data_IF_457521800908
#
_entry.id   IF_457521800908
#
_cell.length_a   1.000
_cell.length_b   1.000
_cell.length_c   1.000
_cell.angle_alpha   90.00
_cell.angle_beta   90.00
_cell.angle_gamma   90.00
#
_symmetry.space_group_name_H-M   'P 1'
#
loop_
_entity.id
_entity.type
_entity.pdbx_description
1 polymer ?
#
# COMPACT_ATOMS: atom_id res chain seq x y z
N UNK A 1 38.16 5.79 -8.36
CA UNK A 1 37.60 6.99 -8.60
C UNK A 1 36.90 7.36 -7.45
N UNK A 2 37.84 8.77 -6.95
CA UNK A 2 37.39 9.58 -5.93
C UNK A 2 35.56 9.98 -6.55
N UNK A 3 34.80 9.75 -5.98
CA UNK A 3 33.74 10.48 -6.60
C UNK A 3 33.69 12.21 -5.93
N UNK A 4 34.01 12.67 -6.60
CA UNK A 4 33.50 14.38 -7.30
C UNK A 4 32.56 14.64 -6.07
N UNK A 5 32.80 14.90 -4.75
CA UNK A 5 31.64 15.22 -4.12
C UNK A 5 31.39 16.98 -4.35
N UNK A 6 30.03 16.91 -5.46
CA UNK A 6 30.06 18.53 -5.72
C UNK A 6 29.48 19.27 -4.69
N UNK A 7 30.70 19.93 -4.01
CA UNK A 7 30.19 21.26 -3.20
C UNK A 7 29.06 21.69 -3.78
N UNK A 8 27.75 21.47 -2.99
CA UNK A 8 26.65 22.35 -3.52
C UNK A 8 26.96 23.10 -2.47
N UNK A 9 26.61 24.15 -3.60
CA UNK A 9 27.21 25.77 -3.64
C UNK A 9 26.06 26.78 -2.30
N UNK A 10 26.09 27.33 -1.07
CA UNK A 10 25.32 27.43 -0.31
C UNK A 10 23.97 28.01 -0.86
N UNK A 11 24.06 29.02 -1.61
CA UNK A 11 22.69 29.29 -2.34
C UNK A 11 22.12 28.21 -2.73
N UNK A 12 22.57 27.26 -3.33
CA UNK A 12 21.75 25.88 -4.01
C UNK A 12 20.71 25.20 -2.00
N UNK A 13 21.32 25.23 -1.83
CA UNK A 13 20.76 24.74 -0.38
C UNK A 13 19.56 25.63 0.11
N UNK A 14 19.95 26.76 0.45
CA UNK A 14 18.87 27.88 1.12
C UNK A 14 17.39 27.71 -0.33
N UNK A 15 18.03 27.75 -1.29
CA UNK A 15 16.85 27.43 -2.41
C UNK A 15 15.87 26.85 -2.39
N UNK A 16 16.71 25.29 -2.01
CA UNK A 16 15.98 24.18 -2.08
C UNK A 16 15.20 24.18 -0.96
N UNK A 17 15.84 24.72 0.29
CA UNK A 17 14.70 24.84 1.37
C UNK A 17 13.25 25.76 1.51
N UNK A 18 14.22 27.00 0.42
CA UNK A 18 13.28 27.85 0.86
C UNK A 18 11.91 27.05 -0.54
N UNK A 19 12.01 26.64 -1.54
CA UNK A 19 10.90 26.03 -2.31
C UNK A 19 10.20 24.54 -2.00
N UNK A 20 11.06 24.06 -1.10
CA UNK A 20 10.48 22.97 -0.21
C UNK A 20 9.14 23.48 0.76
N UNK A 21 9.44 24.54 1.23
CA UNK A 21 8.43 24.78 2.67
C UNK A 21 7.59 25.68 1.81
N UNK A 22 8.26 26.72 0.53
CA UNK A 22 6.96 26.97 -0.06
C UNK A 22 5.98 25.97 -0.69
N UNK A 23 6.40 25.02 -2.04
CA UNK A 23 5.62 24.06 -2.33
C UNK A 23 4.83 23.25 -1.06
N UNK A 24 5.01 22.98 0.13
CA UNK A 24 4.74 22.82 0.97
C UNK A 24 3.70 23.05 1.94
N UNK A 25 3.93 24.75 1.83
CA UNK A 25 2.58 25.61 1.59
C UNK A 25 1.66 25.50 1.07
N UNK A 26 1.78 25.66 -0.03
CA UNK A 26 0.97 25.59 -1.00
C UNK A 26 0.17 24.54 -0.78
N UNK A 27 1.21 22.89 -0.52
CA UNK A 27 0.37 21.57 -0.71
C UNK A 27 -0.72 21.48 0.61
N UNK A 28 -0.26 22.39 1.91
CA UNK A 28 -1.05 22.63 3.10
C UNK A 28 -1.99 23.00 2.94
N UNK A 29 -2.57 24.10 1.99
CA UNK A 29 -3.70 24.93 1.70
C UNK A 29 -4.63 24.44 1.24
N UNK A 30 -4.60 23.10 0.58
CA UNK A 30 -5.48 22.45 -0.52
C UNK A 30 -6.24 23.08 -1.01
N UNK A 31 -5.97 24.44 -2.00
CA UNK A 31 -6.61 25.01 -2.73
C UNK A 31 -6.26 24.59 -4.60
N UNK A 32 -5.13 23.58 -4.13
CA UNK A 32 -4.44 23.38 -5.77
C UNK A 32 -4.42 21.62 -5.73
N UNK A 33 -4.32 20.95 -6.95
CA UNK A 33 -3.92 19.60 -6.67
C UNK A 33 -2.71 19.52 -6.30
N UNK A 34 -2.19 19.01 -5.26
CA UNK A 34 -1.35 18.29 -4.31
C UNK A 34 0.03 18.16 -5.51
N UNK A 35 -0.46 17.06 -6.24
CA UNK A 35 0.68 16.41 -7.35
C UNK A 35 0.98 17.55 -8.07
N UNK A 36 0.10 18.37 -9.05
CA UNK A 36 0.46 19.60 -9.63
C UNK A 36 1.66 20.47 -9.06
N UNK A 37 1.29 21.12 -7.74
CA UNK A 37 2.03 22.09 -7.15
C UNK A 37 3.42 21.13 -6.77
N UNK A 38 3.57 19.78 -6.37
CA UNK A 38 4.56 19.25 -5.97
C UNK A 38 6.04 18.76 -7.49
N UNK A 39 5.37 18.72 -8.58
CA UNK A 39 5.69 18.56 -9.70
C UNK A 39 6.32 20.45 -10.55
N UNK A 40 5.74 21.16 -10.05
CA UNK A 40 5.98 22.59 -10.19
C UNK A 40 7.12 22.82 -9.16
N UNK A 41 7.39 22.36 -8.27
CA UNK A 41 8.47 22.78 -7.18
C UNK A 41 9.69 22.31 -7.89
N UNK A 42 9.33 20.45 -7.93
CA UNK A 42 10.41 19.55 -8.50
C UNK A 42 10.92 20.45 -10.12
N UNK A 43 10.16 20.86 -10.66
CA UNK A 43 10.48 21.90 -12.31
C UNK A 43 11.45 22.76 -11.83
N UNK A 44 10.99 23.59 -10.77
CA UNK A 44 11.65 24.75 -10.56
C UNK A 44 13.25 24.60 -10.00
N UNK A 45 13.28 23.18 -8.99
CA UNK A 45 14.43 22.77 -8.65
C UNK A 45 15.42 22.39 -9.78
N UNK A 46 14.98 21.71 -10.70
CA UNK A 46 15.74 21.13 -12.05
C UNK A 46 15.99 22.41 -13.10
N UNK A 47 15.19 23.32 -13.26
CA UNK A 47 15.23 24.77 -14.29
C UNK A 47 16.60 25.22 -13.51
N UNK A 48 16.40 25.66 -11.98
CA UNK A 48 17.59 26.57 -11.48
C UNK A 48 18.53 25.75 -11.37
N UNK A 49 19.03 24.24 -11.53
CA UNK A 49 20.32 23.17 -11.67
C UNK A 49 20.73 23.01 -10.40
N UNK A 50 19.54 22.90 -9.16
CA UNK A 50 19.85 22.75 -7.73
C UNK A 50 20.03 20.63 -7.80
N UNK A 51 18.82 20.27 -9.16
CA UNK A 51 19.30 19.00 -9.33
C UNK A 51 19.35 18.81 -11.06
N UNK A 52 20.13 18.07 -11.11
CA UNK A 52 20.25 17.54 -12.38
C UNK A 52 18.99 16.58 -12.98
N UNK A 53 18.70 16.95 -14.26
CA UNK A 53 17.39 16.16 -14.96
C UNK A 53 17.95 14.59 -14.70
N UNK A 54 18.91 14.38 -15.69
CA UNK A 54 19.42 13.00 -15.59
C UNK A 54 19.15 12.33 -14.34
N UNK A 55 20.12 12.68 -13.19
CA UNK A 55 19.79 12.30 -11.58
C UNK A 55 18.74 12.36 -11.17
N UNK A 56 17.68 13.32 -11.37
CA UNK A 56 15.91 13.19 -10.79
C UNK A 56 15.28 11.97 -11.87
N UNK A 57 15.82 11.62 -13.19
CA UNK A 57 15.31 10.75 -13.49
C UNK A 57 15.82 9.26 -12.70
N UNK A 58 17.09 9.41 -12.71
CA UNK A 58 17.38 7.52 -12.24
C UNK A 58 17.75 7.87 -10.75
N UNK A 59 17.74 8.46 -10.46
CA UNK A 59 18.41 8.59 -8.68
C UNK A 59 17.15 9.28 -7.83
N UNK A 60 16.38 9.92 -8.05
CA UNK A 60 15.36 10.09 -7.26
C UNK A 60 14.12 9.98 -7.34
N UNK A 61 13.41 9.53 -8.48
CA UNK A 61 12.50 8.53 -9.07
C UNK A 61 12.58 7.55 -8.27
N UNK A 62 11.75 6.83 -7.48
CA UNK A 62 11.85 5.49 -7.15
C UNK A 62 11.01 4.43 -8.02
N UNK A 63 11.39 4.50 -9.33
CA UNK A 63 10.40 3.21 -10.16
C UNK A 63 9.64 2.16 -9.87
N UNK A 64 11.17 1.50 -8.39
CA UNK A 64 10.54 0.02 -7.94
C UNK A 64 9.48 0.53 -7.68
N UNK A 65 8.67 1.82 -6.59
CA UNK A 65 8.00 1.77 -6.04
C UNK A 65 6.49 1.92 -6.79
N UNK A 66 7.04 2.58 -7.86
CA UNK A 66 6.01 3.30 -9.14
C UNK A 66 5.40 1.78 -9.39
N UNK A 67 6.37 1.31 -10.10
CA UNK A 67 6.24 -0.21 -10.67
C UNK A 67 4.98 -0.61 -9.91
N UNK A 68 5.38 -1.08 -8.36
CA UNK A 68 4.53 -1.64 -7.78
C UNK A 68 3.59 -1.56 -7.52
N UNK A 69 2.78 -0.04 -7.56
CA UNK A 69 2.40 0.55 -6.76
C UNK A 69 1.17 0.37 -7.65
N UNK A 70 1.56 0.94 -9.32
CA UNK A 70 0.69 0.00 -10.83
C UNK A 70 0.55 -0.93 -10.55
N UNK A 71 1.25 -2.35 -10.72
CA UNK A 71 1.20 -3.48 -10.68
C UNK A 71 -0.15 -3.87 -9.58
N UNK A 72 -0.40 -3.78 -8.27
CA UNK A 72 -1.19 -3.96 -7.31
C UNK A 72 -2.11 -3.09 -7.68
N UNK A 73 -2.65 -1.95 -8.25
CA UNK A 73 -3.76 -0.96 -8.56
C UNK A 73 -4.29 -1.67 -9.51
N UNK A 74 -3.49 -2.64 -10.70
CA UNK A 74 -4.24 -2.95 -11.78
C UNK A 74 -4.94 -4.96 -11.50
N UNK A 75 -3.77 -5.19 -10.21
CA UNK A 75 -4.89 -6.72 -9.94
C UNK A 75 -5.75 -6.70 -9.12
N UNK A 76 -6.21 -5.10 -7.70
CA UNK A 76 -7.03 -5.07 -7.34
C UNK A 76 -8.27 -4.71 -8.54
N UNK A 77 -7.75 -3.99 -9.07
CA UNK A 77 -9.01 -3.39 -9.65
C UNK A 77 -9.42 -4.33 -10.45
N UNK A 78 -8.46 -5.29 -11.21
CA UNK A 78 -9.47 -6.84 -11.86
C UNK A 78 -10.39 -7.81 -10.80
N UNK A 79 -9.27 -7.47 -9.45
CA UNK A 79 -10.13 -8.42 -8.23
C UNK A 79 -11.34 -7.56 -8.19
N UNK A 80 -11.93 -6.36 -8.28
CA UNK A 80 -13.04 -5.80 -7.65
C UNK A 80 -13.89 -5.68 -9.06
N UNK A 81 -13.32 -6.26 -9.98
CA UNK A 81 -14.78 -6.48 -11.13
C UNK A 81 -15.19 -7.56 -11.01
N UNK A 82 -14.69 -9.00 -10.25
CA UNK A 82 -15.49 -10.13 -9.96
C UNK A 82 -16.42 -9.59 -8.91
N UNK A 83 -16.30 -8.90 -8.29
CA UNK A 83 -17.80 -8.96 -7.21
C UNK A 83 -17.60 -9.31 -5.90
N UNK A 84 -15.91 -9.54 -5.40
CA UNK A 84 -15.59 -9.96 -4.42
C UNK A 84 -15.89 -9.06 -3.54
N UNK A 85 -15.45 -8.28 -3.31
CA UNK A 85 -15.60 -7.00 -2.09
C UNK A 85 -17.31 -6.39 -1.84
N UNK A 86 -17.97 -6.58 -2.67
CA UNK A 86 -19.14 -6.85 -2.28
C UNK A 86 -20.01 -8.09 -1.24
N UNK A 87 -19.63 -9.06 -2.15
CA UNK A 87 -19.97 -10.11 -1.50
C UNK A 87 -19.36 -10.49 -0.21
N UNK A 88 -17.86 -9.94 0.36
CA UNK A 88 -17.72 -9.93 1.41
C UNK A 88 -18.40 -9.45 2.69
N UNK A 89 -18.11 -8.05 2.12
CA UNK A 89 -19.14 -7.17 3.12
C UNK A 89 -20.55 -7.16 3.25
N UNK A 90 -21.46 -7.87 2.37
CA UNK A 90 -22.89 -8.62 2.77
C UNK A 90 -22.59 -9.80 3.54
N UNK A 91 -21.40 -10.73 3.22
CA UNK A 91 -21.31 -11.54 4.08
C UNK A 91 -20.82 -10.87 5.73
N UNK A 92 -20.19 -10.30 5.64
CA UNK A 92 -19.77 -9.41 7.01
C UNK A 92 -21.07 -8.86 7.83
N UNK A 93 -21.99 -8.41 6.89
CA UNK A 93 -23.32 -7.53 7.62
C UNK A 93 -24.19 -8.77 8.11
N UNK A 94 -24.33 -9.45 7.01
CA UNK A 94 -25.04 -10.93 7.50
C UNK A 94 -24.84 -11.47 8.81
N UNK A 95 -23.55 -12.03 8.67
CA UNK A 95 -22.54 -12.52 10.40
C UNK A 95 -23.06 -11.30 10.93
N UNK A 96 -22.98 -10.32 11.01
CA UNK A 96 -23.40 -9.41 12.18
C UNK A 96 -24.85 -9.39 13.17
N UNK A 97 -25.78 -10.51 11.85
CA UNK A 97 -26.79 -10.44 12.10
C UNK A 97 -27.60 -8.42 11.85
N UNK A 98 -27.17 -8.46 10.75
CA UNK A 98 -28.24 -6.54 10.67
C UNK A 98 -27.90 -5.75 12.00
N UNK A 99 -27.32 -6.34 12.97
CA UNK A 99 -27.01 -5.49 13.94
C UNK A 99 -26.40 -4.18 13.29
N UNK A 100 -26.42 -2.98 13.26
CA UNK A 100 -25.65 -1.60 13.05
C UNK A 100 -24.72 -1.48 13.49
N UNK A 101 -24.40 -1.62 14.80
CA UNK A 101 -23.09 -1.48 15.53
C UNK A 101 -22.13 -2.26 15.02
N UNK A 102 -22.68 -3.97 15.07
CA UNK A 102 -21.42 -4.98 14.74
C UNK A 102 -21.12 -5.25 13.34
N UNK A 103 -21.65 -4.45 12.45
CA UNK A 103 -22.08 -4.33 11.20
C UNK A 103 -20.78 -3.07 10.69
N UNK A 104 -20.65 -1.95 11.61
CA UNK A 104 -19.78 -0.97 11.80
C UNK A 104 -18.04 -1.68 12.15
N UNK A 105 -18.17 -2.53 13.59
CA UNK A 105 -16.80 -3.05 13.41
C UNK A 105 -16.59 -3.92 12.31
N UNK A 106 -17.36 -4.72 12.19
CA UNK A 106 -16.78 -5.65 11.10
C UNK A 106 -17.04 -5.56 9.35
N UNK A 107 -17.10 -4.03 9.20
CA UNK A 107 -16.91 -3.66 7.99
C UNK A 107 -15.39 -2.91 8.03
N UNK A 108 -15.43 -1.90 9.46
CA UNK A 108 -14.12 -1.28 9.79
C UNK A 108 -12.94 -2.73 10.14
N UNK A 109 -12.88 -3.90 10.72
CA UNK A 109 -12.16 -4.76 10.62
C UNK A 109 -11.82 -5.35 9.28
N UNK A 110 -13.01 -5.50 8.09
CA UNK A 110 -12.61 -5.69 7.67
C UNK A 110 -11.71 -4.82 6.48
N UNK A 111 -12.04 -3.76 6.69
CA UNK A 111 -11.17 -2.69 6.24
C UNK A 111 -9.62 -2.74 6.50
N UNK A 112 -9.60 -2.79 7.45
CA UNK A 112 -8.46 -2.77 7.81
C UNK A 112 -7.48 -4.34 7.55
N UNK A 113 -8.10 -5.28 7.60
CA UNK A 113 -7.04 -6.46 6.92
C UNK A 113 -7.27 -6.37 5.22
N UNK A 114 -7.69 -6.03 4.60
CA UNK A 114 -7.92 -5.84 3.66
C UNK A 114 -7.31 -4.46 2.56
N UNK A 115 -6.88 -3.40 3.25
CA UNK A 115 -5.70 -2.58 3.42
C UNK A 115 -4.73 -2.71 3.98
N UNK A 116 -4.79 -3.48 4.79
CA UNK A 116 -3.17 -4.92 5.32
C UNK A 116 -2.11 -5.28 3.67
N UNK A 117 -2.69 -5.53 2.95
CA UNK A 117 -2.85 -6.59 1.86
C UNK A 117 -3.16 -5.30 0.37
N UNK A 118 -4.07 -4.42 0.59
CA UNK A 118 -4.20 -3.37 -1.07
C UNK A 118 -3.95 -2.47 -0.17
N UNK A 119 -3.28 -1.10 -0.94
CA UNK A 119 -3.41 0.35 -0.74
C UNK A 119 -4.60 0.42 -0.23
N UNK A 120 -4.63 1.52 1.12
CA UNK A 120 -5.05 2.52 2.11
C UNK A 120 -6.20 3.04 1.46
N UNK A 121 -6.35 3.44 -0.22
CA UNK A 121 -7.54 4.59 -0.81
C UNK A 121 -8.18 3.65 -1.72
N UNK A 122 -7.12 1.99 -1.96
CA UNK A 122 -8.12 1.51 -2.87
C UNK A 122 -9.49 0.96 -2.16
N UNK A 123 -8.90 0.14 -0.82
CA UNK A 123 -9.67 -0.28 -0.11
C UNK A 123 -10.41 0.29 0.20
N UNK A 124 -10.60 1.81 0.61
CA UNK A 124 -12.03 2.18 1.29
C UNK A 124 -12.96 2.64 -0.33
N UNK A 125 -12.16 2.76 -1.36
CA UNK A 125 -12.87 3.43 -2.50
C UNK A 125 -13.94 1.59 -2.41
N UNK A 126 -13.04 0.57 -2.78
CA UNK A 126 -13.89 -0.69 -2.69
C UNK A 126 -15.05 -0.64 -1.72
N UNK A 127 -14.79 -0.74 -0.15
CA UNK A 127 -15.71 -0.63 0.78
C UNK A 127 -16.93 0.25 0.48
N UNK A 128 -16.79 1.23 0.45
CA UNK A 128 -17.49 2.52 0.76
C UNK A 128 -18.93 2.59 0.17
N UNK A 129 -18.86 2.22 -1.97
CA UNK A 129 -20.02 1.95 -2.23
C UNK A 129 -20.96 0.68 -1.46
N UNK A 130 -20.17 -0.08 -1.13
CA UNK A 130 -21.41 -1.06 -0.40
C UNK A 130 -21.55 -0.97 1.05
N UNK A 131 -21.07 -0.33 1.81
CA UNK A 131 -21.21 0.43 3.22
C UNK A 131 -22.59 1.44 3.21
N UNK A 132 -22.38 1.66 2.09
CA UNK A 132 -23.36 2.79 1.51
C UNK A 132 -24.82 2.28 1.44
N UNK A 133 -24.62 0.95 0.34
CA UNK A 133 -25.90 0.25 0.33
C UNK A 133 -26.56 -0.44 1.24
N UNK A 134 -25.64 -0.83 2.01
CA UNK A 134 -25.83 -1.54 3.33
C UNK A 134 -26.93 -0.17 4.38
N UNK A 135 -26.19 0.64 4.58
CA UNK A 135 -26.24 1.51 5.30
C UNK A 135 -28.23 2.12 5.26
N UNK A 136 -28.18 2.01 3.83
CA UNK A 136 -29.35 2.98 2.95
C UNK A 136 -30.20 1.71 3.41
N UNK A 137 -30.44 0.34 3.04
CA UNK A 137 -31.16 -0.63 3.95
C UNK A 137 -31.82 -0.57 5.06
N UNK A 138 -30.64 -0.28 5.92
CA UNK A 138 -30.60 -0.17 7.91
C UNK A 138 -31.41 1.28 7.81
N UNK A 139 -31.71 2.19 7.34
CA UNK A 139 -31.54 4.19 7.40
C UNK A 139 -31.15 3.81 8.29
N UNK A 140 -29.99 3.81 8.26
CA UNK A 140 -28.94 4.56 9.32
C UNK A 140 -27.92 5.59 9.22
N UNK A 141 -27.11 6.36 9.28
CA UNK A 141 -26.79 7.45 9.20
C UNK A 141 -25.08 6.54 8.68
N UNK A 142 -24.67 7.14 7.33
CA UNK A 142 -23.33 6.33 6.57
C UNK A 142 -22.42 6.81 7.18
N UNK A 143 -22.23 8.41 7.73
CA UNK A 143 -20.89 9.03 8.50
C UNK A 143 -20.19 8.28 9.11
N UNK A 144 -20.53 7.20 10.64
CA UNK A 144 -20.38 7.01 11.46
C UNK A 144 -19.25 5.43 10.58
N UNK A 145 -19.59 5.16 9.82
CA UNK A 145 -19.04 3.67 8.86
C UNK A 145 -18.09 4.43 8.05
N UNK A 146 -18.03 5.37 7.25
CA UNK A 146 -17.35 6.10 6.55
C UNK A 146 -15.69 6.94 7.47
N UNK A 147 -16.31 7.47 8.73
CA UNK A 147 -14.85 7.50 9.33
C UNK A 147 -14.29 6.81 9.54
N UNK A 148 -15.13 5.30 10.64
CA UNK A 148 -14.10 4.47 10.88
C UNK A 148 -13.19 3.40 9.93
N UNK A 149 -14.02 3.36 8.68
CA UNK A 149 -13.51 2.86 7.31
C UNK A 149 -11.84 3.51 7.47
N UNK A 150 -12.13 4.69 6.96
CA UNK A 150 -10.94 5.63 6.70
C UNK A 150 -10.02 5.82 7.72
N UNK A 151 -10.35 5.49 8.91
CA UNK A 151 -9.86 5.58 9.73
C UNK A 151 -8.71 3.84 9.99
N UNK A 152 -10.03 3.00 9.87
CA UNK A 152 -9.11 1.74 9.63
C UNK A 152 -8.23 1.05 8.42
N UNK A 153 -8.44 2.13 7.77
CA UNK A 153 -7.65 1.57 6.18
C UNK A 153 -6.47 2.09 6.68
N UNK A 154 -5.99 3.12 6.39
CA UNK A 154 -4.95 3.88 7.18
C UNK A 154 -4.14 2.52 8.51
N UNK A 155 -5.11 2.39 9.55
CA UNK A 155 -4.08 1.57 10.18
C UNK A 155 -4.12 0.23 9.88
N UNK A 156 -4.62 -0.08 9.57
CA UNK A 156 -4.48 -1.53 8.45
C UNK A 156 -3.54 -1.64 6.99
N UNK A 157 -3.11 -0.34 6.95
CA UNK A 157 -2.25 -0.19 5.84
C UNK A 157 -0.76 -0.12 6.09
N UNK A 158 -0.90 0.52 7.43
CA UNK A 158 0.65 0.93 8.16
C UNK A 158 0.93 -0.84 8.93
N UNK A 159 0.33 -2.22 8.75
CA UNK A 159 0.48 -3.12 9.27
C UNK A 159 1.66 -3.64 8.36
N UNK A 160 1.79 -3.50 7.25
CA UNK A 160 2.64 -3.98 6.18
C UNK A 160 3.36 -3.06 5.10
N UNK A 161 4.44 -4.23 4.16
CA UNK A 161 5.24 -2.94 3.46
C UNK A 161 4.19 -2.61 2.44
N UNK A 162 3.17 -3.51 2.04
CA UNK A 162 2.63 -3.07 0.65
C UNK A 162 0.80 -2.33 0.89
N UNK A 163 0.43 -2.02 1.98
CA UNK A 163 -0.34 -1.47 2.72
C UNK A 163 -0.83 -0.10 2.63
N UNK A 164 0.61 0.35 2.40
CA UNK A 164 0.84 2.37 2.32
C UNK A 164 2.05 2.40 1.63
N UNK A 165 2.02 3.82 0.41
CA UNK A 165 2.88 4.11 -0.25
C UNK A 165 4.15 4.80 0.73
N UNK A 166 4.02 4.90 1.64
CA UNK A 166 5.18 5.59 2.37
C UNK A 166 6.04 4.74 3.17
N UNK A 167 5.31 3.17 3.25
CA UNK A 167 5.68 1.84 3.83
C UNK A 167 6.56 1.24 2.83
N UNK A 168 5.91 1.56 1.48
CA UNK A 168 7.27 0.80 0.11
C UNK A 168 8.10 2.17 0.13
N UNK A 169 7.97 3.08 0.41
CA UNK A 169 9.37 3.84 0.03
C UNK A 169 10.63 3.77 0.50
N UNK A 170 9.82 3.37 2.54
CA UNK A 170 10.55 3.24 3.19
C UNK A 170 11.77 1.93 3.23
N UNK A 171 11.23 1.09 3.04
CA UNK A 171 11.32 -0.13 2.61
C UNK A 171 12.74 -0.14 1.31
N UNK A 172 12.04 0.46 0.01
CA UNK A 172 13.08 0.26 -0.86
C UNK A 172 14.08 0.78 -0.68
N UNK A 173 13.85 2.12 0.06
CA UNK A 173 15.75 3.00 0.85
C UNK A 173 16.09 2.09 2.09
N UNK A 174 15.44 1.12 2.22
CA UNK A 174 15.95 0.60 3.87
C UNK A 174 16.00 -1.37 3.15
N UNK A 175 16.94 -1.90 2.82
CA UNK A 175 17.01 -3.65 2.27
C UNK A 175 16.62 -4.57 3.53
N UNK A 176 16.85 -3.88 4.52
CA UNK A 176 16.50 -4.81 5.88
C UNK A 176 14.94 -4.74 6.24
N UNK A 177 14.65 -3.85 5.95
CA UNK A 177 13.17 -3.65 6.16
C UNK A 177 11.92 -4.44 4.86
N UNK A 178 12.03 -5.23 5.01
CA UNK A 178 11.13 -6.55 3.90
C UNK A 178 10.08 -6.28 4.26
N UNK A 179 9.01 -7.03 3.93
CA UNK A 179 7.89 -7.49 3.89
C UNK A 179 7.64 -8.00 5.26
N UNK A 180 8.66 -8.80 5.83
CA UNK A 180 8.33 -9.64 6.88
C UNK A 180 8.65 -8.73 7.81
N UNK A 181 9.68 -8.18 8.17
CA UNK A 181 10.47 -7.32 9.05
C UNK A 181 9.29 -6.54 9.10
N UNK A 182 8.49 -5.63 8.57
CA UNK A 182 7.00 -4.99 8.66
C UNK A 182 5.71 -5.75 9.51
N UNK A 183 6.03 -6.96 9.08
CA UNK A 183 4.91 -7.88 9.52
C UNK A 183 5.14 -8.11 10.81
N UNK A 184 5.87 -8.57 11.19
CA UNK A 184 6.63 -8.98 12.37
C UNK A 184 7.15 -7.60 14.11
N UNK A 185 6.90 -6.23 13.17
CA UNK A 185 7.25 -5.39 14.33
C UNK A 185 6.20 -4.19 14.23
N UNK A 186 5.37 -4.01 13.21
CA UNK A 186 4.37 -3.25 13.11
C UNK A 186 2.99 -3.68 12.97
N UNK A 187 3.01 -5.15 12.92
CA UNK A 187 1.32 -5.77 12.66
C UNK A 187 0.64 -6.11 14.50
N UNK A 188 1.43 -6.31 15.53
CA UNK A 188 1.81 -6.61 16.93
C UNK A 188 0.70 -4.74 16.94
N UNK A 189 1.75 -3.95 17.17
CA UNK A 189 1.32 -2.59 17.61
C UNK A 189 0.08 -2.19 16.99
N UNK A 190 -0.19 -2.26 15.14
CA UNK A 190 -1.14 -2.24 14.58
C UNK A 190 -2.16 -3.18 14.74
N UNK A 191 -2.47 -4.37 15.80
CA UNK A 191 -3.73 -5.19 16.04
C UNK A 191 -4.02 -3.69 17.68
N UNK A 192 -3.02 -3.99 18.47
CA UNK A 192 -3.01 -3.01 19.45
C UNK A 192 -4.17 -1.71 19.17
N UNK A 193 -3.56 -1.08 18.73
CA UNK A 193 -4.24 0.18 18.35
C UNK A 193 -5.52 -0.02 17.53
N UNK A 194 -5.85 -1.15 16.33
CA UNK A 194 -6.69 -1.55 16.39
C UNK A 194 -8.09 -2.15 17.15
N UNK A 195 -8.02 -2.49 18.17
CA UNK A 195 -8.63 -3.16 19.30
C UNK A 195 -9.19 -1.72 20.42
N UNK A 196 -8.15 -1.07 20.54
CA UNK A 196 -8.50 0.24 20.99
C UNK A 196 -9.12 0.99 20.90
N UNK A 197 -9.02 1.11 19.05
CA UNK A 197 -10.20 1.79 18.10
C UNK A 197 -11.32 1.48 17.50
N UNK A 198 -11.19 0.20 17.83
CA UNK A 198 -12.55 -1.03 17.98
C UNK A 198 -13.85 -0.12 19.21
N UNK A 199 -12.52 -0.30 20.25
CA UNK A 199 -13.43 -0.08 21.64
C UNK A 199 -13.98 1.37 21.66
N UNK A 200 -13.14 2.22 21.01
CA UNK A 200 -13.55 3.88 21.07
C UNK A 200 -14.71 3.97 20.31
N UNK A 201 -14.60 3.24 19.48
CA UNK A 201 -15.83 3.51 18.62
C UNK A 201 -17.22 3.04 18.78
N UNK A 202 -16.71 1.66 18.98
CA UNK A 202 -17.99 1.07 20.08
C UNK A 202 -18.53 1.79 20.82
N UNK A 203 -18.04 1.92 21.94
CA UNK A 203 -18.51 2.99 22.70
C UNK A 203 -19.47 4.45 22.25
N UNK A 204 -18.53 4.84 21.46
CA UNK A 204 -19.35 6.41 20.83
C UNK A 204 -20.55 5.90 20.21
N UNK A 205 -20.45 4.77 19.56
CA UNK A 205 -21.82 4.63 18.87
C UNK A 205 -22.99 3.55 18.97
N UNK A 206 -22.88 2.78 19.84
CA UNK A 206 -23.42 1.70 20.67
C UNK A 206 -24.79 1.96 20.68
N UNK A 207 -25.13 3.28 21.38
CA UNK A 207 -26.00 3.63 21.71
C UNK A 207 -27.05 4.69 20.32
N UNK A 208 -26.40 5.35 19.13
CA UNK A 208 -26.33 6.52 18.41
C UNK A 208 -26.80 5.28 17.25
N UNK A 209 -26.71 4.34 16.84
CA UNK A 209 -27.14 3.54 15.12
C UNK A 209 -28.18 2.41 15.82
N UNK A 210 -29.50 2.99 15.66
CA UNK A 210 -30.51 2.04 15.14
C UNK A 210 -31.01 1.96 14.54
N UNK A 211 -31.87 0.43 14.25
CA UNK A 211 -32.41 0.54 12.78
C UNK A 211 -33.44 -0.61 13.22
N UNK A 212 -34.67 -0.67 12.63
CA UNK A 212 -35.81 -1.45 13.16
C UNK A 212 -35.70 -3.12 12.20
N UNK A 213 -36.49 -3.93 12.88
CA UNK A 213 -36.60 -5.41 12.71
C UNK A 213 -36.66 -5.53 11.50
N UNK A 214 -37.63 -5.15 10.70
CA UNK A 214 -38.10 -4.83 9.19
C UNK A 214 -36.45 -4.58 8.55
N UNK A 215 -35.57 -3.31 8.62
CA UNK A 215 -34.45 -3.33 7.70
C UNK A 215 -33.21 -3.98 8.40
N UNK A 216 -33.72 -4.88 9.30
CA UNK A 216 -32.34 -6.25 9.31
C UNK A 216 -32.92 -7.21 8.26
N UNK A 217 -34.36 -7.63 8.49
CA UNK A 217 -35.04 -8.74 7.57
C UNK A 217 -34.51 -8.37 6.01
N UNK A 218 -35.01 -7.17 5.65
CA UNK A 218 -34.42 -7.11 4.47
C UNK A 218 -32.92 -7.23 3.93
N UNK A 219 -32.05 -6.76 4.89
CA UNK A 219 -30.93 -7.12 4.50
C UNK A 219 -30.42 -8.85 4.81
N UNK A 220 -30.90 -9.65 5.66
CA UNK A 220 -30.69 -11.00 5.80
C UNK A 220 -31.00 -11.40 4.74
N UNK A 221 -32.16 -11.18 4.04
CA UNK A 221 -32.77 -11.27 2.25
C UNK A 221 -32.07 -11.58 1.69
N UNK A 222 -31.10 -10.77 1.84
CA UNK A 222 -30.12 -10.39 0.25
C UNK A 222 -29.23 -11.45 0.58
N UNK A 223 -28.54 -11.80 -1.04
CA UNK A 223 -28.35 -13.16 -1.18
C UNK A 223 -27.19 -12.70 -1.78
N UNK A 224 -26.03 -12.80 -1.00
CA UNK A 224 -24.57 -12.34 -0.99
C UNK A 224 -24.14 -13.09 -2.56
N UNK A 225 -24.10 -13.93 -2.72
CA UNK A 225 -23.91 -14.29 -4.10
C UNK A 225 -23.94 -13.93 -5.61
N UNK A 226 -25.43 -13.24 -4.53
CA UNK A 226 -25.51 -12.50 -6.55
C UNK A 226 -24.61 -11.34 -6.82
N UNK A 227 -23.49 -10.85 -5.62
CA UNK A 227 -23.08 -10.00 -5.94
C UNK A 227 -21.78 -10.43 -6.57
N UNK A 228 -21.15 -11.94 -6.84
CA UNK A 228 -20.28 -12.39 -7.40
C UNK A 228 -21.12 -12.07 -9.38
N UNK A 229 -20.10 -11.22 -9.79
CA UNK A 229 -20.10 -11.21 -11.26
C UNK A 229 -19.75 -12.27 -12.33
N UNK A 230 -18.28 -12.43 -11.87
CA UNK A 230 -17.57 -13.70 -12.35
C UNK A 230 -16.94 -14.91 -11.31
N UNK A 231 -16.99 -15.71 -11.52
CA UNK A 231 -16.70 -16.68 -10.46
C UNK A 231 -15.04 -16.99 -11.31
N UNK A 232 -14.91 -17.05 -12.65
CA UNK A 232 -13.74 -17.51 -13.41
C UNK A 232 -12.88 -16.24 -12.62
N UNK A 233 -13.18 -15.21 -12.76
CA UNK A 233 -12.42 -13.89 -12.92
C UNK A 233 -11.97 -13.86 -11.12
N UNK A 234 -12.75 -14.12 -10.48
CA UNK A 234 -12.80 -14.06 -8.78
C UNK A 234 -11.78 -15.22 -8.71
N UNK A 235 -11.98 -16.11 -9.05
CA UNK A 235 -10.99 -17.39 -8.52
C UNK A 235 -9.26 -16.95 -9.41
N UNK A 236 -9.10 -16.46 -10.71
CA UNK A 236 -7.75 -16.56 -11.78
C UNK A 236 -7.28 -15.02 -10.06
N UNK A 237 -8.33 -14.39 -10.09
CA UNK A 237 -7.77 -12.97 -9.57
C UNK A 237 -7.17 -13.05 -7.73
N UNK A 238 -7.85 -14.02 -7.09
CA UNK A 238 -7.83 -14.43 -5.66
C UNK A 238 -6.59 -15.27 -5.47
N UNK A 239 -6.14 -15.80 -6.71
CA UNK A 239 -5.14 -16.50 -6.79
C UNK A 239 -4.08 -15.95 -7.20
N UNK A 240 -3.85 -15.39 -8.13
CA UNK A 240 -2.53 -14.06 -8.49
C UNK A 240 -1.86 -13.36 -7.31
N UNK A 241 -3.43 -12.43 -6.76
CA UNK A 241 -3.21 -11.79 -5.37
C UNK A 241 -2.36 -12.85 -4.68
N UNK A 242 -3.05 -14.19 -3.91
CA UNK A 242 -2.69 -14.50 -2.82
C UNK A 242 -1.25 -14.99 -2.92
N UNK A 243 -1.11 -15.46 -4.24
CA UNK A 243 0.60 -15.91 -5.40
C UNK A 243 1.38 -14.76 -5.05
N UNK A 244 1.13 -13.53 -5.00
CA UNK A 244 1.41 -12.08 -5.23
C UNK A 244 2.18 -11.99 -3.25
N UNK A 245 0.84 -12.57 -2.27
CA UNK A 245 1.24 -11.72 -1.22
C UNK A 245 2.14 -12.91 -0.61
N UNK A 246 1.87 -14.23 -1.27
CA UNK A 246 3.13 -15.67 -0.85
C UNK A 246 4.43 -14.98 -1.43
N UNK A 247 4.64 -14.60 -2.99
CA UNK A 247 5.96 -14.08 -3.39
C UNK A 247 6.53 -12.92 -2.14
N UNK A 248 5.63 -12.10 -1.63
CA UNK A 248 5.88 -10.74 -0.57
C UNK A 248 6.62 -11.40 0.26
N UNK A 249 5.65 -12.83 0.94
CA UNK A 249 6.07 -13.54 2.53
C UNK A 249 7.34 -13.98 2.15
N UNK A 250 7.46 -14.68 0.91
CA UNK A 250 9.16 -15.79 0.09
C UNK A 250 10.08 -14.67 0.37
N UNK A 251 9.78 -13.79 -0.22
CA UNK A 251 10.62 -12.78 -0.97
C UNK A 251 12.27 -12.52 0.03
N UNK A 252 12.00 -12.88 1.45
CA UNK A 252 13.49 -12.39 2.17
C UNK A 252 13.98 -13.86 1.81
N UNK A 253 13.31 -15.04 2.20
CA UNK A 253 14.19 -16.55 1.71
C UNK A 253 14.11 -16.66 0.28
N UNK A 254 13.74 -16.21 -0.43
CA UNK A 254 14.09 -16.20 -2.22
C UNK A 254 15.33 -15.24 -2.58
N UNK A 255 14.99 -13.66 -1.60
CA UNK A 255 16.33 -12.96 -1.52
C UNK A 255 17.66 -13.29 -1.73
N UNK A 256 17.60 -14.17 -0.78
CA UNK A 256 18.48 -14.80 0.24
C UNK A 256 19.18 -15.87 -0.95
N UNK A 257 18.39 -16.45 -0.85
CA UNK A 257 18.87 -17.70 -2.55
C UNK A 257 19.20 -16.97 -3.47
N UNK A 258 18.35 -16.20 -3.55
CA UNK A 258 19.38 -15.34 -4.49
C UNK A 258 20.50 -14.63 -4.81
N UNK A 259 20.44 -14.29 -4.08
CA UNK A 259 21.35 -13.35 -3.48
C UNK A 259 22.80 -14.46 -2.98
N UNK A 260 22.68 -15.32 -2.61
CA UNK A 260 23.46 -16.90 -2.75
C UNK A 260 23.62 -17.09 -4.18
N UNK A 261 22.71 -17.00 -4.79
CA UNK A 261 22.81 -16.94 -6.21
C UNK A 261 23.92 -16.52 -6.92
N UNK A 262 23.53 -15.24 -6.55
CA UNK A 262 24.36 -14.51 -7.23
C UNK A 262 25.34 -14.23 -6.77
N UNK A 263 25.35 -14.21 -5.75
CA UNK A 263 26.77 -14.07 -5.31
C UNK A 263 27.54 -15.52 -5.29
N UNK A 264 26.99 -16.54 -5.79
CA UNK A 264 27.75 -17.43 -6.45
C UNK A 264 27.81 -17.24 -7.78
N UNK A 265 26.99 -16.83 -8.26
CA UNK A 265 27.66 -16.63 -9.75
C UNK A 265 28.37 -15.50 -9.88
N UNK A 266 28.22 -14.52 -8.93
CA UNK A 266 29.39 -14.08 -9.38
C UNK A 266 30.94 -14.48 -8.66
N UNK A 267 30.74 -15.12 -7.53
CA UNK A 267 32.14 -15.74 -7.70
C UNK A 267 32.24 -17.03 -8.93
N UNK A 268 31.71 -17.43 -9.38
CA UNK A 268 32.16 -18.52 -10.35
C UNK A 268 32.52 -17.23 -11.59
N UNK A 269 31.77 -16.21 -11.88
CA UNK A 269 32.42 -15.48 -12.93
C UNK A 269 34.03 -14.64 -12.57
N UNK A 270 34.09 -14.38 -11.52
CA UNK A 270 35.32 -13.69 -10.84
C UNK A 270 36.63 -14.96 -10.81
N UNK A 271 36.15 -16.18 -10.14
CA UNK A 271 37.09 -17.01 -10.64
C UNK A 271 37.49 -17.61 -11.59
N UNK A 272 36.39 -17.44 -12.65
CA UNK A 272 36.89 -17.65 -14.25
C UNK A 272 37.83 -16.47 -14.91
N UNK A 273 37.18 -15.48 -14.59
CA UNK A 273 38.04 -13.93 -15.05
C UNK A 273 39.77 -13.61 -14.22
N UNK A 274 39.75 -14.58 -13.23
CA UNK A 274 41.36 -14.90 -12.66
C UNK A 274 42.04 -15.86 -13.52
N UNK A 275 40.88 -16.79 -13.89
CA UNK A 275 41.63 -17.72 -14.69
C UNK A 275 42.33 -17.11 -16.59
N UNK A 276 41.44 -16.58 -16.79
CA UNK A 276 41.54 -15.80 -18.26
C UNK A 276 42.97 -14.61 -18.08
N UNK A 277 42.58 -13.88 -17.04
CA UNK A 277 43.79 -13.19 -17.17
C UNK A 277 45.46 -13.80 -16.20
N UNK A 278 45.13 -15.10 -15.75
CA UNK A 278 46.54 -15.95 -15.32
C UNK A 278 46.94 -16.35 -16.74
N UNK A 279 45.90 -16.98 -17.69
CA UNK A 279 46.41 -17.57 -18.88
C UNK A 279 46.52 -16.53 -19.83
N UNK A 280 46.38 -15.00 -19.85
CA UNK A 280 46.82 -14.27 -20.77
C UNK A 280 48.19 -13.82 -20.43
N UNK A 281 48.17 -13.70 -19.15
CA UNK A 281 49.67 -13.08 -18.38
C UNK A 281 50.83 -14.61 -18.62
N UNK A 282 50.54 -15.62 -18.58
CA UNK A 282 51.21 -16.78 -19.02
C UNK A 282 51.81 -16.60 -20.61
N UNK A 283 50.69 -16.50 -21.88
CA UNK A 283 50.80 -16.43 -22.61
C UNK A 283 52.12 -14.95 -23.60
N UNK A 284 51.97 -14.18 -22.06
CA UNK A 284 52.93 -12.84 -22.90
C UNK A 284 54.36 -12.88 -21.97
N UNK A 285 54.76 -14.01 -21.33
CA UNK A 285 56.13 -14.52 -21.18
C UNK A 285 56.89 -15.50 -22.01
N UNK A 286 55.63 -16.35 -22.52
CA UNK A 286 56.68 -17.10 -23.47
C UNK A 286 57.07 -16.70 -25.07
#
# INVERSE_FOLDING_TARGET
MEQSAHEVANWQYYFAIAVFLITYGFIISEKLNRAVIALFGAAIMIIFGVVDLHTAFTSHIQWETITLLIGMMILVHITSQSGVFEFVAIKAAKAAGGKPIRILLLLSLLTAVGSAFLDNVTTVLLIVPVTLSITRILKVNPVPYLISEVLFSNIGGTATLIGDPPNIMIGSANKHLDFNAFLLNLAPIVIIISIVTLGIIYFMYRNKLKTTPEQIEKLMALNEKDYIKDQSLLLKSISILGLTILGFVLHSIIHXXXXXXXXXXXRCRYSDDRRYTSYVNRRERT
#
